data_IF_232898910462
#
_entry.id   IF_232898910462
#
_cell.length_a   1.000
_cell.length_b   1.000
_cell.length_c   1.000
_cell.angle_alpha   90.00
_cell.angle_beta   90.00
_cell.angle_gamma   90.00
#
_symmetry.space_group_name_H-M   'P 1'
#
loop_
_entity.id
_entity.type
_entity.pdbx_description
1 polymer ?
#
# COMPACT_ATOMS: atom_id res chain seq x y z
N UNK A 1 45.17 45.82 -56.47
CA UNK A 1 43.86 46.75 -56.47
C UNK A 1 42.86 46.01 -55.49
N UNK A 2 42.96 46.00 -54.31
CA UNK A 2 42.51 45.39 -53.26
C UNK A 2 41.11 45.90 -52.66
N UNK A 3 39.61 45.44 -53.17
CA UNK A 3 38.84 45.59 -52.73
C UNK A 3 38.17 44.16 -51.47
N UNK A 4 38.55 44.61 -50.29
CA UNK A 4 38.34 44.14 -49.09
C UNK A 4 36.59 44.44 -49.04
N UNK A 5 35.57 43.50 -48.99
CA UNK A 5 34.16 44.34 -48.83
C UNK A 5 34.00 43.30 -48.02
N UNK A 6 34.17 43.71 -46.52
CA UNK A 6 33.55 42.89 -45.21
C UNK A 6 32.52 43.65 -45.05
N UNK A 7 31.72 42.24 -44.59
CA UNK A 7 30.14 42.07 -43.80
C UNK A 7 30.35 43.07 -42.94
N UNK A 8 28.93 44.45 -43.19
CA UNK A 8 29.31 44.90 -41.87
C UNK A 8 28.39 44.56 -40.53
N UNK A 9 28.62 44.71 -39.50
CA UNK A 9 27.90 44.12 -38.22
C UNK A 9 25.95 44.64 -38.47
N UNK A 10 25.88 45.32 -39.50
CA UNK A 10 24.45 45.74 -39.46
C UNK A 10 23.88 44.32 -40.81
N UNK A 11 24.65 44.46 -41.96
CA UNK A 11 24.30 43.62 -42.56
C UNK A 11 24.19 41.77 -41.93
N UNK A 12 24.94 41.46 -41.72
CA UNK A 12 24.92 40.34 -40.03
C UNK A 12 23.58 40.02 -39.13
N UNK A 13 23.63 41.37 -38.69
CA UNK A 13 22.30 41.12 -38.11
C UNK A 13 20.40 41.16 -38.84
N UNK A 14 20.71 41.83 -40.23
CA UNK A 14 19.77 41.82 -41.12
C UNK A 14 19.66 40.25 -41.92
N UNK A 15 20.61 39.67 -41.79
CA UNK A 15 20.29 38.09 -42.40
C UNK A 15 20.11 37.14 -41.05
N UNK A 16 20.78 37.59 -40.01
CA UNK A 16 20.43 36.94 -38.73
C UNK A 16 18.83 36.86 -38.54
N UNK A 17 18.34 38.10 -38.72
CA UNK A 17 16.62 38.19 -38.39
C UNK A 17 15.54 37.85 -39.47
N UNK A 18 16.30 37.39 -40.74
CA UNK A 18 15.43 36.69 -41.46
C UNK A 18 15.33 34.97 -41.91
N UNK A 19 15.73 34.64 -40.70
CA UNK A 19 15.99 32.63 -40.69
C UNK A 19 15.94 32.94 -38.52
N UNK A 20 14.88 33.55 -37.84
CA UNK A 20 14.85 33.40 -36.68
C UNK A 20 12.82 33.17 -36.92
N UNK A 21 12.80 32.31 -37.40
CA UNK A 21 11.34 31.50 -37.35
C UNK A 21 10.69 32.02 -36.48
N UNK A 22 9.86 32.97 -35.38
CA UNK A 22 9.70 32.62 -33.94
C UNK A 22 8.61 31.79 -33.94
N UNK A 23 9.27 30.04 -33.68
CA UNK A 23 8.09 29.23 -33.00
C UNK A 23 7.37 29.40 -32.14
N UNK A 24 6.23 30.17 -32.34
CA UNK A 24 5.32 30.19 -30.91
C UNK A 24 5.03 29.25 -30.40
N UNK A 25 5.70 28.66 -28.98
CA UNK A 25 5.90 27.62 -28.28
C UNK A 25 4.64 28.09 -27.70
N UNK A 26 3.16 27.58 -27.42
CA UNK A 26 1.83 27.99 -26.44
C UNK A 26 3.15 27.71 -24.79
N UNK A 27 2.63 28.52 -24.07
CA UNK A 27 2.57 28.75 -23.00
C UNK A 27 2.33 27.66 -21.88
N UNK A 28 1.52 26.49 -22.28
CA UNK A 28 1.22 25.06 -22.16
C UNK A 28 2.50 24.42 -22.31
N UNK A 29 3.28 24.40 -23.03
CA UNK A 29 5.10 23.47 -23.73
C UNK A 29 5.68 23.86 -22.40
N UNK A 30 5.60 25.51 -22.16
CA UNK A 30 6.69 26.24 -21.30
C UNK A 30 6.37 25.62 -19.80
N UNK A 31 4.96 25.18 -19.55
CA UNK A 31 4.88 25.53 -17.94
C UNK A 31 4.56 26.44 -17.47
N UNK A 32 3.97 26.53 -16.10
CA UNK A 32 3.48 27.72 -15.87
C UNK A 32 3.90 27.35 -14.39
N UNK A 33 4.05 28.23 -13.24
CA UNK A 33 4.76 27.83 -11.86
C UNK A 33 3.95 26.71 -11.31
N UNK A 34 2.98 26.71 -11.24
CA UNK A 34 2.05 25.95 -10.78
C UNK A 34 2.01 24.36 -11.75
N UNK A 35 2.26 24.35 -13.24
CA UNK A 35 1.81 23.15 -13.47
C UNK A 35 3.38 22.80 -14.72
N UNK A 36 4.67 21.86 -14.49
CA UNK A 36 5.18 21.97 -15.18
C UNK A 36 5.04 21.19 -16.75
N UNK A 37 5.95 21.55 -17.24
CA UNK A 37 6.00 21.63 -19.24
C UNK A 37 5.47 20.02 -19.47
N UNK A 38 4.68 19.74 -20.31
CA UNK A 38 4.71 18.59 -20.45
C UNK A 38 5.78 17.15 -20.76
N UNK A 39 7.20 17.86 -21.12
CA UNK A 39 8.48 17.17 -21.38
C UNK A 39 8.70 16.23 -19.94
N UNK A 40 8.37 17.12 -18.74
CA UNK A 40 9.14 17.19 -17.26
C UNK A 40 7.57 16.20 -16.46
N UNK A 41 6.61 15.55 -17.09
CA UNK A 41 5.65 14.86 -16.93
C UNK A 41 5.52 13.71 -16.97
N UNK A 42 5.73 12.70 -15.76
CA UNK A 42 5.81 11.07 -16.48
C UNK A 42 4.89 10.71 -16.77
N UNK A 43 4.84 9.98 -18.09
CA UNK A 43 3.64 9.18 -18.33
C UNK A 43 3.17 7.57 -17.68
N UNK A 44 1.94 7.76 -17.08
CA UNK A 44 1.59 6.67 -15.78
C UNK A 44 0.56 6.09 -16.21
N UNK A 45 0.34 5.29 -16.21
CA UNK A 45 -0.54 3.69 -16.38
C UNK A 45 -1.04 3.37 -15.25
N UNK A 46 -2.03 3.27 -15.00
CA UNK A 46 -3.52 2.93 -13.98
C UNK A 46 -3.52 1.38 -14.03
N UNK A 47 -3.50 0.70 -13.09
CA UNK A 47 -4.18 -0.89 -13.11
C UNK A 47 -5.15 -0.90 -11.65
N UNK A 48 -6.42 -0.99 -12.37
CA UNK A 48 -7.05 -1.05 -11.13
C UNK A 48 -7.30 0.30 -10.50
N UNK A 49 -8.92 0.80 -10.82
CA UNK A 49 -9.92 2.16 -10.90
C UNK A 49 -10.63 1.88 -9.99
N UNK A 50 -10.72 1.03 -8.57
CA UNK A 50 -11.98 1.01 -7.58
C UNK A 50 -11.40 2.30 -6.84
N UNK A 51 -11.95 2.52 -5.70
CA UNK A 51 -11.65 3.69 -5.18
C UNK A 51 -10.06 4.08 -4.70
N UNK A 52 -9.38 3.35 -4.50
CA UNK A 52 -7.88 3.71 -4.10
C UNK A 52 -7.32 4.24 -5.34
N UNK A 53 -7.36 3.60 -6.97
CA UNK A 53 -7.44 4.14 -7.99
C UNK A 53 -7.43 5.37 -8.44
N UNK A 54 -8.79 5.46 -7.83
CA UNK A 54 -9.59 6.66 -8.26
C UNK A 54 -9.00 7.87 -7.82
N UNK A 55 -8.78 7.92 -5.84
CA UNK A 55 -7.60 8.37 -5.57
C UNK A 55 -6.27 8.71 -5.76
N UNK A 56 -6.05 8.18 -6.18
CA UNK A 56 -4.53 7.99 -6.88
C UNK A 56 -4.53 8.70 -8.19
N UNK A 57 -5.18 8.12 -9.12
CA UNK A 57 -5.28 9.14 -10.54
C UNK A 57 -5.41 10.70 -9.63
N UNK A 58 -6.93 10.77 -9.42
CA UNK A 58 -6.43 12.06 -8.50
C UNK A 58 -5.39 12.87 -8.38
N UNK A 59 -4.55 12.12 -7.40
CA UNK A 59 -3.68 12.55 -6.43
C UNK A 59 -2.44 12.89 -7.39
N UNK A 60 -2.20 12.27 -8.05
CA UNK A 60 -1.45 12.02 -9.60
C UNK A 60 -1.53 13.03 -10.86
N UNK A 61 -2.70 13.30 -11.15
CA UNK A 61 -3.28 14.29 -11.56
C UNK A 61 -2.54 15.68 -12.66
N UNK A 62 -1.77 15.64 -11.90
CA UNK A 62 -0.34 16.47 -12.32
C UNK A 62 0.54 16.01 -13.81
N UNK A 63 0.39 14.79 -13.38
CA UNK A 63 1.35 14.10 -14.50
C UNK A 63 0.49 13.60 -15.82
N UNK A 64 1.24 13.09 -16.76
CA UNK A 64 0.21 12.44 -17.53
C UNK A 64 -0.13 11.15 -17.48
N UNK A 65 -1.75 11.00 -17.23
CA UNK A 65 -2.50 10.11 -17.75
C UNK A 65 -2.85 9.34 -18.80
N UNK A 66 -1.74 8.10 -19.23
CA UNK A 66 -1.17 7.79 -20.97
C UNK A 66 -2.53 6.53 -20.73
N UNK A 67 -2.69 5.54 -19.55
CA UNK A 67 -3.15 4.49 -19.70
C UNK A 67 -4.22 4.12 -18.68
N UNK A 68 -5.18 3.76 -18.98
CA UNK A 68 -6.09 3.21 -17.36
C UNK A 68 -6.51 1.72 -18.37
N UNK A 69 -6.72 0.86 -16.65
CA UNK A 69 -6.81 -1.13 -16.67
C UNK A 69 -7.27 -1.02 -15.91
N UNK A 70 -8.43 -1.53 -15.95
CA UNK A 70 -9.67 -2.31 -15.38
C UNK A 70 -10.57 -3.38 -15.73
N UNK A 71 -10.87 -4.49 -15.22
CA UNK A 71 -11.64 -5.49 -15.80
C UNK A 71 -13.06 -5.11 -15.46
N UNK A 72 -13.39 -3.95 -14.99
CA UNK A 72 -14.74 -3.67 -14.37
C UNK A 72 -15.36 -2.30 -14.98
N UNK A 73 -15.55 -1.85 -16.24
CA UNK A 73 -16.34 -1.21 -17.00
C UNK A 73 -17.86 -0.93 -16.85
N UNK A 74 -18.82 -1.22 -15.58
CA UNK A 74 -19.68 -1.16 -15.37
C UNK A 74 -20.17 0.78 -15.43
N UNK A 75 -21.40 1.02 -15.38
CA UNK A 75 -21.35 2.27 -15.72
C UNK A 75 -21.97 2.49 -14.14
N UNK A 76 -22.46 3.09 -13.07
CA UNK A 76 -22.53 3.44 -11.64
C UNK A 76 -22.75 4.55 -11.07
N UNK A 77 -23.34 4.48 -9.65
CA UNK A 77 -23.77 6.22 -8.86
C UNK A 77 -22.10 6.45 -8.84
N UNK A 78 -21.24 6.46 -8.86
CA UNK A 78 -20.05 6.34 -8.59
C UNK A 78 -19.56 6.80 -7.39
N UNK A 79 -20.62 6.24 -6.49
CA UNK A 79 -20.48 6.78 -4.80
C UNK A 79 -19.90 5.20 -4.79
N UNK A 80 -18.79 4.33 -4.24
CA UNK A 80 -18.45 3.49 -4.27
C UNK A 80 -17.43 2.98 -4.53
N UNK A 81 -16.94 1.71 -4.79
CA UNK A 81 -16.59 0.52 -6.11
C UNK A 81 -16.89 0.85 -7.53
N UNK A 82 -18.29 0.66 -7.32
CA UNK A 82 -19.49 0.18 -8.78
C UNK A 82 -19.57 1.65 -9.39
N UNK A 83 -18.85 0.92 -10.92
CA UNK A 83 -18.39 2.58 -11.72
C UNK A 83 -17.50 3.25 -11.28
N UNK A 84 -16.55 3.15 -10.85
CA UNK A 84 -15.18 3.81 -10.54
C UNK A 84 -14.47 4.01 -11.74
N UNK A 85 -14.00 3.07 -12.39
CA UNK A 85 -13.57 3.35 -13.28
C UNK A 85 -13.74 3.59 -14.89
N UNK A 86 -15.33 3.53 -15.03
CA UNK A 86 -16.12 4.61 -15.82
C UNK A 86 -16.15 6.21 -15.66
N UNK A 87 -16.09 6.52 -14.06
CA UNK A 87 -15.73 7.27 -13.78
C UNK A 87 -14.35 8.00 -14.38
N UNK A 88 -13.81 7.52 -13.87
CA UNK A 88 -12.28 7.97 -14.22
C UNK A 88 -11.85 8.00 -15.55
N UNK A 89 -12.25 7.34 -16.49
CA UNK A 89 -12.17 7.69 -17.72
C UNK A 89 -13.01 8.46 -18.49
N UNK A 90 -14.13 8.89 -17.66
CA UNK A 90 -14.79 10.13 -18.18
C UNK A 90 -14.27 11.55 -18.17
N UNK A 91 -13.15 11.16 -16.79
CA UNK A 91 -11.82 12.45 -16.12
C UNK A 91 -10.97 12.60 -17.27
N UNK A 92 -10.36 11.60 -17.79
CA UNK A 92 -9.44 11.24 -18.56
C UNK A 92 -9.45 10.62 -20.31
N UNK A 93 -10.14 11.35 -20.92
CA UNK A 93 -10.54 10.79 -21.98
C UNK A 93 -9.60 10.72 -22.82
N UNK A 94 -8.30 11.01 -23.09
CA UNK A 94 -6.96 10.82 -23.35
C UNK A 94 -6.61 9.92 -23.51
N UNK A 95 -6.42 9.32 -22.13
CA UNK A 95 -6.03 7.73 -22.03
C UNK A 95 -6.68 6.66 -22.37
N UNK A 96 -5.53 5.67 -22.66
CA UNK A 96 -5.87 4.48 -23.54
C UNK A 96 -6.61 3.72 -22.72
N UNK A 97 -7.73 3.04 -22.84
CA UNK A 97 -8.22 1.93 -21.92
C UNK A 97 -8.00 0.42 -22.25
N UNK A 98 -7.96 -0.25 -21.38
CA UNK A 98 -7.18 -1.56 -21.42
C UNK A 98 -8.22 -2.90 -20.53
N UNK A 99 -8.92 -3.95 -20.77
CA UNK A 99 -9.18 -4.69 -19.83
C UNK A 99 -8.11 -5.71 -19.29
N UNK A 100 -7.47 -5.38 -19.93
CA UNK A 100 -6.11 -6.66 -19.55
C UNK A 100 -4.65 -5.62 -19.36
N UNK A 101 -3.99 -5.99 -18.32
CA UNK A 101 -2.60 -5.27 -18.17
C UNK A 101 -1.61 -5.67 -19.03
N UNK A 102 -2.04 -6.84 -19.56
CA UNK A 102 -0.31 -7.77 -20.23
C UNK A 102 -0.62 -7.14 -21.70
N UNK A 103 -2.09 -6.69 -22.16
CA UNK A 103 -1.61 -6.25 -23.40
C UNK A 103 -1.56 -4.68 -23.38
N UNK A 104 -2.04 -4.21 -22.33
CA UNK A 104 -1.50 -2.55 -21.87
C UNK A 104 -0.25 -2.50 -21.79
N UNK A 105 0.40 -3.33 -21.11
CA UNK A 105 2.16 -2.92 -21.06
C UNK A 105 3.09 -3.90 -22.73
N UNK A 106 2.18 -4.26 -23.00
CA UNK A 106 2.99 -4.79 -24.51
C UNK A 106 2.58 -3.50 -25.54
N UNK A 107 1.20 -3.18 -25.70
CA UNK A 107 1.10 -2.15 -26.65
C UNK A 107 1.85 -0.88 -26.07
N UNK A 108 1.71 -0.19 -25.08
CA UNK A 108 1.55 0.70 -24.46
C UNK A 108 3.23 1.02 -23.96
N UNK A 109 4.29 -0.07 -24.07
CA UNK A 109 5.86 -0.13 -23.56
C UNK A 109 6.37 1.22 -23.70
N UNK A 110 6.78 2.18 -24.21
CA UNK A 110 7.28 2.80 -24.75
C UNK A 110 6.99 4.05 -24.08
N UNK A 111 5.70 4.21 -24.55
CA UNK A 111 4.78 5.07 -23.84
C UNK A 111 4.50 5.72 -22.19
N UNK A 112 4.78 4.65 -21.50
CA UNK A 112 4.87 4.00 -19.77
C UNK A 112 6.38 4.59 -19.42
N UNK A 113 6.19 5.34 -18.41
CA UNK A 113 7.53 5.56 -17.56
C UNK A 113 7.08 5.03 -16.25
N UNK A 114 5.95 4.94 -16.01
CA UNK A 114 5.38 4.26 -14.31
C UNK A 114 4.25 3.49 -14.33
N UNK A 115 3.73 2.03 -13.89
CA UNK A 115 2.74 1.88 -13.63
C UNK A 115 2.30 2.22 -11.73
N UNK A 116 0.79 2.09 -11.71
CA UNK A 116 0.52 2.31 -10.34
C UNK A 116 -0.73 0.84 -10.33
N UNK A 117 -0.38 0.66 -9.34
CA UNK A 117 -1.36 -1.08 -8.89
C UNK A 117 -1.65 -0.70 -7.71
N UNK A 118 -3.21 -0.66 -8.39
CA UNK A 118 -3.65 -0.67 -7.30
C UNK A 118 -5.54 -2.02 -7.44
N UNK A 119 -4.96 -2.71 -8.14
CA UNK A 119 -5.56 -4.02 -8.24
C UNK A 119 -5.99 -4.74 -6.95
N UNK A 120 -7.07 -6.57 -6.79
CA UNK A 120 -6.75 -6.67 -5.71
C UNK A 120 -5.49 -7.22 -5.31
N UNK A 121 -5.14 -8.05 -3.57
CA UNK A 121 -3.49 -7.98 -3.73
C UNK A 121 -3.00 -9.63 -4.61
N UNK A 122 -4.13 -10.34 -4.85
CA UNK A 122 -3.85 -11.31 -5.78
C UNK A 122 -2.80 -11.26 -7.43
N UNK A 123 -3.07 -9.78 -7.57
CA UNK A 123 -2.54 -9.96 -9.22
C UNK A 123 -1.51 -9.08 -9.05
N UNK A 124 -0.96 -8.28 -7.35
CA UNK A 124 0.19 -7.53 -7.24
C UNK A 124 0.95 -7.69 -7.82
N UNK A 125 1.51 -9.19 -7.67
CA UNK A 125 3.19 -9.40 -8.30
C UNK A 125 3.28 -9.77 -9.63
N UNK A 126 2.75 -10.33 -10.20
CA UNK A 126 2.51 -10.64 -11.69
C UNK A 126 2.54 -9.36 -12.70
N UNK A 127 2.04 -8.39 -12.12
CA UNK A 127 1.48 -7.28 -12.78
C UNK A 127 3.03 -6.18 -12.80
N UNK A 128 3.82 -6.34 -11.34
CA UNK A 128 4.68 -5.72 -11.29
C UNK A 128 5.89 -6.30 -11.50
N UNK A 129 5.89 -7.03 -11.36
CA UNK A 129 7.36 -8.18 -12.21
C UNK A 129 7.62 -8.04 -13.61
N UNK A 130 6.20 -8.03 -14.29
CA UNK A 130 6.52 -8.24 -15.49
C UNK A 130 6.41 -6.57 -16.22
N UNK A 131 5.76 -5.64 -15.27
CA UNK A 131 6.51 -4.15 -15.66
C UNK A 131 7.70 -3.73 -15.49
N UNK A 132 8.63 -3.96 -13.89
CA UNK A 132 9.99 -3.86 -14.23
C UNK A 132 10.77 -4.71 -14.51
N UNK A 133 10.66 -5.67 -15.30
CA UNK A 133 11.55 -6.20 -16.52
C UNK A 133 11.28 -5.56 -17.80
N UNK A 134 10.36 -4.36 -18.04
CA UNK A 134 10.10 -3.29 -19.27
C UNK A 134 10.68 -2.39 -18.55
N UNK A 135 10.98 -1.97 -17.39
CA UNK A 135 12.25 -1.00 -16.91
C UNK A 135 11.11 0.57 -16.33
N UNK A 136 9.74 -0.19 -16.26
CA UNK A 136 8.86 0.31 -15.57
C UNK A 136 8.79 0.96 -14.02
N UNK A 137 9.16 2.28 -14.06
CA UNK A 137 8.91 2.67 -12.40
C UNK A 137 7.39 2.07 -11.27
N UNK A 138 7.20 1.62 -10.22
CA UNK A 138 6.35 1.25 -9.60
C UNK A 138 5.97 1.44 -8.51
N UNK A 139 4.59 1.94 -8.64
CA UNK A 139 3.92 2.37 -7.47
C UNK A 139 2.78 1.13 -7.22
N UNK A 140 2.69 0.70 -5.88
CA UNK A 140 1.81 -0.69 -5.62
C UNK A 140 1.68 -0.49 -3.77
N UNK A 141 -0.06 -0.75 -4.21
CA UNK A 141 -0.74 -0.94 -3.22
C UNK A 141 -0.24 -2.27 -1.95
N UNK A 142 -0.70 -1.98 -0.68
CA UNK A 142 -0.34 -2.43 0.23
C UNK A 142 -1.76 -4.00 0.57
N UNK A 143 -1.82 -5.04 0.73
CA UNK A 143 -0.15 -5.53 0.64
C UNK A 143 1.04 -5.88 -0.47
N UNK A 144 2.27 -5.66 -0.04
CA UNK A 144 2.84 -5.72 -1.55
C UNK A 144 2.54 -6.74 -2.50
N UNK A 145 2.11 -8.14 -2.27
CA UNK A 145 2.57 -9.38 -2.47
C UNK A 145 1.33 -10.10 -1.65
N UNK A 146 0.51 -11.30 -2.04
CA UNK A 146 -0.09 -11.58 -1.15
C UNK A 146 -0.13 -12.93 -0.58
N UNK A 147 1.50 -13.34 -1.04
CA UNK A 147 1.93 -14.26 -0.18
C UNK A 147 3.37 -14.38 0.01
N UNK A 148 4.22 -14.93 1.13
CA UNK A 148 5.18 -14.80 1.43
C UNK A 148 6.64 -15.18 -0.07
N UNK A 149 5.92 -15.77 -1.27
CA UNK A 149 6.82 -15.79 -2.25
C UNK A 149 6.63 -14.49 -3.10
N UNK A 150 5.53 -13.94 -3.01
CA UNK A 150 5.06 -13.21 -3.84
C UNK A 150 5.53 -11.64 -3.44
N UNK A 151 5.88 -11.61 -2.38
CA UNK A 151 6.30 -10.15 -1.70
C UNK A 151 7.94 -10.34 -1.52
N UNK A 152 8.78 -11.28 -1.45
CA UNK A 152 9.83 -11.82 -2.23
C UNK A 152 10.49 -11.57 -2.97
N UNK A 153 10.00 -11.96 -4.24
CA UNK A 153 10.05 -12.02 -5.54
C UNK A 153 9.97 -10.68 -5.99
N UNK A 154 9.28 -9.76 -5.18
CA UNK A 154 9.25 -8.45 -5.27
C UNK A 154 10.61 -7.33 -5.30
N UNK A 155 10.76 -7.91 -3.10
CA UNK A 155 11.91 -7.22 -2.99
C UNK A 155 12.88 -7.70 -3.91
N UNK A 156 13.27 -8.63 -4.20
CA UNK A 156 14.29 -9.61 -5.23
C UNK A 156 14.09 -8.93 -6.82
N UNK A 157 13.49 -8.34 -6.98
CA UNK A 157 13.18 -7.69 -8.47
C UNK A 157 13.65 -6.13 -8.13
N UNK A 158 13.02 -5.68 -6.96
CA UNK A 158 13.77 -5.01 -7.09
C UNK A 158 15.42 -4.21 -6.54
N UNK A 159 15.86 -4.97 -6.13
CA UNK A 159 17.41 -5.45 -6.19
C UNK A 159 17.82 -5.58 -7.09
N UNK A 160 17.65 -6.32 -7.89
CA UNK A 160 17.67 -6.61 -9.80
C UNK A 160 17.78 -5.27 -10.35
N UNK A 161 16.48 -4.77 -10.70
CA UNK A 161 16.66 -3.62 -11.23
C UNK A 161 16.66 -2.33 -10.53
N UNK A 162 17.79 -1.74 -9.54
CA UNK A 162 17.98 -0.71 -9.27
C UNK A 162 17.60 0.52 -9.59
N UNK A 163 17.66 0.78 -10.55
CA UNK A 163 17.62 2.16 -11.64
C UNK A 163 15.90 2.66 -11.53
N UNK A 164 15.11 1.84 -11.03
CA UNK A 164 13.52 1.89 -11.18
C UNK A 164 13.30 2.37 -9.57
N UNK A 165 12.74 3.31 -9.34
CA UNK A 165 12.28 3.73 -8.23
C UNK A 165 10.90 2.62 -7.92
N UNK A 166 10.65 2.28 -6.88
CA UNK A 166 9.95 1.93 -6.05
C UNK A 166 9.09 2.16 -5.30
N UNK A 167 7.66 2.18 -5.09
CA UNK A 167 6.70 2.67 -3.60
C UNK A 167 5.93 2.03 -3.14
N UNK A 168 5.80 1.39 -2.23
CA UNK A 168 4.70 0.65 -1.47
C UNK A 168 3.66 2.02 -0.72
N UNK A 169 2.41 1.12 -1.13
CA UNK A 169 1.64 2.60 -0.62
C UNK A 169 1.14 2.62 1.02
N UNK A 170 1.74 2.50 1.50
CA UNK A 170 1.98 3.49 3.07
C UNK A 170 1.82 4.14 3.74
N UNK A 171 0.77 4.96 3.18
CA UNK A 171 0.56 6.35 3.14
C UNK A 171 0.92 6.88 4.55
N UNK A 172 0.88 6.61 5.07
CA UNK A 172 1.09 7.14 6.66
C UNK A 172 2.51 7.31 6.85
N UNK A 173 3.51 6.66 6.16
CA UNK A 173 4.88 6.82 6.28
C UNK A 173 5.49 8.32 5.89
N UNK A 174 4.96 8.56 5.08
CA UNK A 174 4.67 10.24 4.47
C UNK A 174 4.40 11.41 5.70
N UNK A 175 3.47 11.13 6.46
CA UNK A 175 2.82 11.86 7.27
C UNK A 175 3.79 12.44 8.36
N UNK A 176 3.25 13.54 8.82
CA UNK A 176 3.79 14.70 9.93
C UNK A 176 3.36 13.53 10.98
N UNK A 177 2.47 13.01 11.80
CA UNK A 177 1.98 12.21 12.52
C UNK A 177 3.08 11.22 13.09
N UNK A 178 3.17 10.13 11.70
CA UNK A 178 4.25 9.15 11.71
C UNK A 178 5.60 9.39 12.15
N UNK A 179 6.14 10.81 11.35
CA UNK A 179 7.47 10.58 11.79
C UNK A 179 7.93 11.30 13.01
N UNK A 180 7.04 12.30 13.39
CA UNK A 180 6.82 12.75 14.83
C UNK A 180 7.02 11.88 15.51
N UNK A 181 6.02 10.53 15.60
CA UNK A 181 5.78 9.52 16.23
C UNK A 181 7.38 8.89 16.36
N UNK A 182 7.48 8.83 15.20
CA UNK A 182 8.73 7.76 15.72
C UNK A 182 9.92 8.33 16.52
N UNK A 183 10.29 10.18 16.13
CA UNK A 183 10.95 10.75 16.55
C UNK A 183 10.77 10.96 18.12
N UNK A 184 9.59 10.84 18.73
CA UNK A 184 9.33 11.16 19.75
C UNK A 184 9.81 9.90 20.76
N UNK A 185 9.40 8.61 20.15
CA UNK A 185 9.78 7.31 20.71
C UNK A 185 11.49 7.29 20.77
N UNK A 186 12.42 7.60 19.46
CA UNK A 186 13.42 7.33 19.71
C UNK A 186 14.08 8.30 20.87
N UNK A 187 13.54 10.05 20.44
CA UNK A 187 14.39 10.65 22.05
C UNK A 187 13.89 10.19 23.26
N UNK A 188 13.22 9.00 23.60
CA UNK A 188 12.86 8.05 24.88
C UNK A 188 11.29 9.10 25.31
N UNK A 189 10.74 9.58 24.77
CA UNK A 189 9.54 10.24 25.44
C UNK A 189 8.59 9.64 26.55
N UNK A 190 9.00 8.31 26.30
CA UNK A 190 7.80 7.18 26.93
C UNK A 190 9.06 6.25 27.26
N UNK A 191 9.90 6.33 27.63
CA UNK A 191 11.21 5.51 28.14
C UNK A 191 11.18 4.32 27.56
N UNK A 192 11.44 2.93 28.23
CA UNK A 192 11.62 1.55 27.56
C UNK A 192 10.48 0.71 27.59
N UNK A 193 10.47 0.56 25.72
CA UNK A 193 9.40 -0.21 25.55
C UNK A 193 9.27 -1.55 25.13
N UNK A 194 8.59 -2.17 25.87
CA UNK A 194 8.66 -3.52 25.57
C UNK A 194 6.78 -4.11 24.86
N UNK A 195 6.07 -3.23 24.75
CA UNK A 195 4.72 -3.56 24.33
C UNK A 195 3.71 -2.49 23.76
N UNK A 196 3.23 -3.13 22.74
CA UNK A 196 2.57 -2.38 21.62
C UNK A 196 1.30 -2.69 20.71
N UNK A 197 0.44 -2.05 20.72
CA UNK A 197 -0.98 -2.77 20.36
C UNK A 197 -1.21 -1.85 18.95
N UNK A 198 -1.58 -2.37 17.99
CA UNK A 198 -2.08 -1.97 16.64
C UNK A 198 -3.23 -2.83 16.68
N UNK A 199 -4.50 -2.13 16.51
CA UNK A 199 -5.78 -2.73 16.64
C UNK A 199 -7.17 -1.61 15.51
N UNK A 200 -7.94 -2.26 14.69
CA UNK A 200 -9.24 -1.68 14.44
C UNK A 200 -9.94 -2.36 15.12
N UNK A 201 -11.16 -2.05 15.81
CA UNK A 201 -12.70 -2.74 16.28
C UNK A 201 -13.56 -1.99 15.54
N UNK A 202 -15.13 -3.31 15.07
CA UNK A 202 -15.57 -2.78 14.26
C UNK A 202 -16.99 -3.19 14.96
N UNK A 203 -17.74 -2.47 15.20
CA UNK A 203 -18.95 -3.05 16.25
C UNK A 203 -20.08 -3.77 15.22
N UNK A 204 -20.59 -4.91 15.51
CA UNK A 204 -21.13 -5.99 15.01
C UNK A 204 -22.75 -5.32 15.38
N UNK A 205 -23.71 -4.99 14.35
CA UNK A 205 -24.78 -4.63 14.65
C UNK A 205 -25.44 -5.55 15.12
N UNK A 206 -26.40 -5.50 15.92
CA UNK A 206 -27.47 -6.31 16.25
C UNK A 206 -28.49 -6.64 14.87
N UNK A 207 -28.69 -8.28 14.48
CA UNK A 207 -29.52 -8.53 13.58
C UNK A 207 -28.80 -8.33 12.43
N UNK A 208 -27.52 -8.00 12.11
CA UNK A 208 -27.20 -7.89 10.91
C UNK A 208 -26.50 -9.58 10.55
N UNK A 209 -26.61 -9.96 9.19
CA UNK A 209 -26.80 -11.40 8.92
C UNK A 209 -25.18 -11.50 9.34
N UNK A 210 -24.83 -12.68 9.29
CA UNK A 210 -23.64 -13.35 9.87
C UNK A 210 -22.70 -13.02 8.65
N UNK A 211 -21.60 -13.04 8.99
CA UNK A 211 -20.42 -12.64 8.39
C UNK A 211 -19.89 -13.89 7.43
N UNK A 212 -19.97 -15.32 7.96
CA UNK A 212 -20.29 -16.58 7.39
C UNK A 212 -21.18 -16.22 6.47
N UNK A 213 -22.11 -16.14 6.50
CA UNK A 213 -23.24 -16.65 5.51
C UNK A 213 -23.54 -16.40 3.96
N UNK A 214 -22.17 -15.58 3.50
CA UNK A 214 -21.61 -16.11 1.97
C UNK A 214 -21.32 -16.81 1.62
N UNK A 215 -20.48 -18.19 2.56
CA UNK A 215 -20.16 -19.14 2.57
C UNK A 215 -21.12 -20.23 2.44
N UNK A 216 -22.27 -20.12 2.23
CA UNK A 216 -23.90 -20.77 1.92
C UNK A 216 -23.76 -20.81 0.35
N UNK A 217 -23.31 -19.67 -0.20
CA UNK A 217 -23.55 -18.98 -1.52
C UNK A 217 -22.53 -19.19 -2.07
N UNK A 218 -21.46 -19.61 -1.96
CA UNK A 218 -20.28 -20.06 -2.78
C UNK A 218 -20.18 -20.26 -4.23
N UNK A 219 -21.48 -21.46 -4.46
CA UNK A 219 -21.63 -22.44 -5.37
C UNK A 219 -22.96 -21.93 -6.28
N UNK A 220 -23.73 -20.51 -6.10
CA UNK A 220 -24.57 -20.30 -6.68
C UNK A 220 -24.07 -19.92 -7.81
N UNK A 221 -25.20 -20.36 -9.11
CA UNK A 221 -25.21 -20.04 -10.47
C UNK A 221 -25.89 -18.62 -10.63
N UNK A 222 -24.55 -17.60 -10.26
CA UNK A 222 -25.19 -16.46 -10.93
C UNK A 222 -24.42 -15.66 -11.95
N UNK A 223 -24.91 -15.24 -13.15
CA UNK A 223 -24.53 -14.71 -14.42
C UNK A 223 -23.91 -13.69 -13.90
N UNK A 224 -22.53 -14.09 -15.09
CA UNK A 224 -21.39 -12.29 -14.72
C UNK A 224 -22.00 -11.81 -15.97
N UNK A 225 -22.09 -10.40 -14.88
CA UNK A 225 -21.85 -9.24 -15.91
C UNK A 225 -21.68 -9.12 -17.28
N UNK A 226 -22.12 -8.55 -18.43
CA UNK A 226 -21.22 -8.34 -19.45
C UNK A 226 -20.04 -7.78 -19.70
N UNK A 227 -20.35 -6.30 -18.82
CA UNK A 227 -19.05 -5.71 -19.09
C UNK A 227 -17.17 -5.55 -17.88
N UNK A 228 -18.17 -7.05 -16.96
CA UNK A 228 -16.72 -7.49 -16.07
C UNK A 228 -16.02 -8.43 -16.97
N UNK A 229 -15.06 -8.36 -17.05
CA UNK A 229 -13.76 -9.83 -17.07
C UNK A 229 -13.43 -10.49 -16.99
N UNK A 230 -14.57 -11.33 -15.55
CA UNK A 230 -14.35 -12.16 -15.13
C UNK A 230 -12.97 -12.87 -14.78
N UNK A 231 -13.10 -13.67 -15.76
CA UNK A 231 -11.54 -14.29 -15.87
C UNK A 231 -10.37 -13.50 -15.83
N UNK A 232 -10.26 -12.34 -16.23
CA UNK A 232 -8.75 -11.65 -15.84
C UNK A 232 -9.22 -11.14 -14.17
N UNK A 233 -9.89 -10.72 -13.47
CA UNK A 233 -10.52 -10.71 -11.86
C UNK A 233 -9.79 -11.67 -11.23
N UNK A 234 -10.06 -13.04 -12.06
CA UNK A 234 -9.66 -14.31 -11.18
C UNK A 234 -8.37 -14.11 -11.22
N UNK A 235 -7.53 -13.82 -12.50
CA UNK A 235 -6.42 -13.72 -13.05
C UNK A 235 -5.37 -15.39 -12.04
N UNK A 236 -4.02 -15.01 -11.82
CA UNK A 236 -3.97 -16.37 -11.21
C UNK A 236 -4.50 -17.14 -9.53
N UNK A 237 -5.39 -16.45 -9.22
CA UNK A 237 -6.39 -17.47 -8.66
C UNK A 237 -6.47 -18.64 -9.34
N UNK A 238 -7.33 -19.56 -8.72
CA UNK A 238 -8.10 -20.72 -8.81
C UNK A 238 -9.27 -20.37 -9.92
N UNK A 239 -9.69 -21.05 -10.84
CA UNK A 239 -10.90 -20.95 -11.34
C UNK A 239 -12.13 -20.96 -10.45
N UNK A 240 -13.29 -19.91 -10.30
CA UNK A 240 -14.22 -20.19 -9.99
C UNK A 240 -14.98 -19.43 -10.30
N UNK A 241 -17.18 -19.79 -10.34
CA UNK A 241 -17.99 -18.63 -10.69
C UNK A 241 -18.10 -17.77 -10.06
N UNK A 242 -18.27 -16.69 -10.79
CA UNK A 242 -18.72 -15.25 -10.73
C UNK A 242 -19.28 -15.34 -9.45
N UNK A 243 -19.51 -14.64 -8.28
CA UNK A 243 -20.50 -14.30 -7.27
C UNK A 243 -20.23 -12.81 -6.67
N UNK A 244 -20.88 -11.84 -6.43
CA UNK A 244 -21.02 -10.73 -6.55
C UNK A 244 -20.24 -10.59 -4.83
N UNK A 245 -20.43 -11.58 -4.07
CA UNK A 245 -19.53 -11.43 -2.93
C UNK A 245 -18.13 -11.68 -2.78
N UNK A 246 -17.76 -11.65 -4.14
CA UNK A 246 -15.92 -11.41 -4.06
C UNK A 246 -15.70 -10.17 -4.92
N UNK A 247 -16.55 -9.91 -5.61
CA UNK A 247 -16.50 -8.52 -5.97
C UNK A 247 -17.52 -7.61 -6.42
N UNK A 248 -17.07 -6.10 -6.17
CA UNK A 248 -15.95 -5.37 -5.98
C UNK A 248 -14.97 -5.25 -4.81
N UNK A 249 -15.80 -5.34 -3.24
CA UNK A 249 -15.07 -5.02 -2.40
C UNK A 249 -14.84 -6.16 -1.39
N UNK A 250 -15.26 -6.90 -1.67
CA UNK A 250 -15.51 -8.17 -0.48
C UNK A 250 -14.15 -9.30 -0.83
N UNK A 251 -13.52 -9.31 -1.99
CA UNK A 251 -12.17 -9.66 -2.09
C UNK A 251 -11.30 -10.11 -1.19
N UNK A 252 -11.25 -9.00 -0.40
CA UNK A 252 -10.33 -8.79 0.57
C UNK A 252 -10.15 -10.19 2.01
N UNK A 253 -11.44 -10.67 2.49
CA UNK A 253 -12.15 -11.40 2.80
C UNK A 253 -12.04 -12.69 2.43
N UNK A 254 -11.57 -13.42 1.16
CA UNK A 254 -11.28 -14.98 0.54
C UNK A 254 -9.79 -14.83 0.56
N UNK A 255 -9.39 -16.07 0.78
CA UNK A 255 -8.48 -16.46 0.83
C UNK A 255 -7.27 -16.39 -0.59
N UNK A 256 -7.71 -16.73 -1.96
CA UNK A 256 -7.85 -16.87 -3.21
C UNK A 256 -7.63 -15.48 -3.62
N UNK A 257 -8.19 -14.26 -2.83
CA UNK A 257 -8.21 -12.79 -3.24
C UNK A 257 -7.33 -11.62 -2.61
N UNK A 258 -7.62 -11.58 -1.49
CA UNK A 258 -6.98 -10.75 -0.34
C UNK A 258 -6.42 -11.63 0.58
N UNK A 259 -6.18 -10.34 1.72
CA UNK A 259 -5.04 -10.68 2.36
C UNK A 259 -5.84 -10.69 4.29
N UNK A 260 -7.33 -10.39 3.85
CA UNK A 260 -8.02 -10.46 5.18
C UNK A 260 -7.86 -8.89 6.18
N UNK A 261 -8.37 -8.63 7.13
CA UNK A 261 -8.26 -7.79 7.76
C UNK A 261 -6.20 -7.19 7.79
N UNK A 262 -6.05 -7.96 8.52
CA UNK A 262 -4.84 -7.53 9.02
C UNK A 262 -3.81 -7.41 7.68
N UNK A 263 -3.92 -7.98 6.18
CA UNK A 263 -2.93 -7.62 5.12
C UNK A 263 -3.70 -6.20 5.01
N UNK A 264 -5.31 -5.94 4.76
CA UNK A 264 -5.75 -4.30 4.39
C UNK A 264 -5.13 -3.61 5.37
N UNK A 265 -5.26 -3.55 6.38
CA UNK A 265 -5.28 -2.53 7.50
C UNK A 265 -4.00 -2.90 8.14
N UNK A 266 -3.61 -3.65 8.40
CA UNK A 266 -1.95 -4.07 9.40
C UNK A 266 -0.93 -3.25 9.50
N UNK A 267 -0.70 -2.89 7.77
CA UNK A 267 0.16 -2.21 7.14
C UNK A 267 0.35 -0.77 7.21
N UNK A 268 -0.74 0.49 7.61
CA UNK A 268 -0.86 1.14 8.09
C UNK A 268 -0.58 1.17 9.57
N UNK A 269 -1.14 0.21 10.88
CA UNK A 269 -1.15 0.66 12.05
C UNK A 269 0.65 -0.17 12.58
N UNK A 270 0.56 -1.04 11.81
CA UNK A 270 2.42 -1.83 12.10
C UNK A 270 3.31 -0.74 11.83
N UNK A 271 3.30 -0.15 10.74
CA UNK A 271 3.58 1.19 10.04
C UNK A 271 5.04 1.76 11.14
N UNK A 272 4.31 2.89 12.25
CA UNK A 272 4.88 3.69 12.74
C UNK A 272 5.28 3.18 13.90
N UNK A 273 4.85 1.65 14.44
CA UNK A 273 5.90 0.61 15.52
C UNK A 273 6.51 0.43 15.12
N UNK A 274 6.54 -0.29 14.01
CA UNK A 274 7.68 -1.07 13.01
C UNK A 274 9.05 -0.19 13.47
N UNK A 275 8.94 0.77 12.50
CA UNK A 275 9.72 1.75 12.54
C UNK A 275 10.13 2.83 13.60
N UNK A 276 9.58 3.24 14.79
CA UNK A 276 9.67 3.74 15.69
C UNK A 276 10.65 2.86 16.70
N UNK A 277 10.47 1.27 16.40
CA UNK A 277 11.11 0.20 17.65
C UNK A 277 12.45 -0.30 17.07
N UNK A 278 12.95 -0.20 15.62
CA UNK A 278 13.39 -0.95 14.73
C UNK A 278 13.10 -2.51 15.11
N UNK A 279 11.91 -2.60 14.94
CA UNK A 279 11.52 -4.02 15.12
C UNK A 279 12.52 -5.55 14.40
N UNK A 280 12.29 -5.58 12.63
CA UNK A 280 12.88 -6.52 12.21
C UNK A 280 12.12 -7.17 12.30
N UNK A 281 12.20 -8.76 11.92
CA UNK A 281 11.27 -9.93 12.05
C UNK A 281 11.49 -10.71 13.76
N UNK A 282 9.63 -10.47 13.75
CA UNK A 282 9.45 -11.38 14.67
C UNK A 282 10.03 -13.05 15.20
N UNK A 283 10.39 -13.40 16.27
CA UNK A 283 10.74 -14.80 16.50
C UNK A 283 9.44 -16.01 17.03
N UNK A 284 8.33 -15.26 17.50
CA UNK A 284 7.42 -16.06 17.75
C UNK A 284 5.82 -15.11 17.20
N UNK A 285 5.36 -16.13 16.79
CA UNK A 285 3.83 -15.72 16.63
C UNK A 285 2.85 -16.50 16.52
N UNK A 286 1.79 -16.08 17.09
CA UNK A 286 0.31 -16.59 17.71
C UNK A 286 -0.82 -16.04 17.24
N UNK A 287 -1.87 -16.94 17.03
CA UNK A 287 -3.31 -16.01 16.61
C UNK A 287 -4.14 -16.87 17.44
N UNK A 288 -5.25 -16.06 17.70
CA UNK A 288 -6.80 -16.64 18.52
C UNK A 288 -7.41 -16.25 16.93
N UNK A 289 -8.58 -16.22 16.55
CA UNK A 289 -9.92 -16.49 16.19
C UNK A 289 -11.30 -16.36 16.65
N UNK A 290 -12.04 -15.30 16.46
CA UNK A 290 -13.56 -15.87 17.15
C UNK A 290 -13.97 -17.37 16.65
N UNK A 291 -14.55 -17.42 17.75
CA UNK A 291 -15.03 -19.09 18.10
C UNK A 291 -16.41 -19.59 16.82
N UNK A 292 -16.68 -18.11 16.13
CA UNK A 292 -17.91 -19.18 15.26
C UNK A 292 -17.34 -19.53 14.45
N UNK A 293 -15.93 -18.56 13.80
CA UNK A 293 -15.09 -19.56 12.73
C UNK A 293 -14.71 -20.78 12.78
N UNK A 294 -14.62 -21.52 14.03
CA UNK A 294 -14.65 -23.27 14.28
C UNK A 294 -15.48 -23.76 14.24
N UNK A 295 -16.77 -23.15 13.91
CA UNK A 295 -18.64 -23.97 13.40
C UNK A 295 -18.28 -23.65 11.94
N UNK A 296 -17.55 -22.91 11.12
CA UNK A 296 -17.43 -22.70 9.67
C UNK A 296 -17.20 -24.05 8.94
N UNK A 297 -17.97 -24.49 7.85
CA UNK A 297 -17.61 -26.20 7.17
C UNK A 297 -16.64 -25.97 6.69
N UNK A 298 -16.22 -24.73 5.79
CA UNK A 298 -15.00 -25.01 5.11
C UNK A 298 -14.14 -23.68 5.70
N UNK A 299 -13.43 -23.73 6.21
CA UNK A 299 -12.48 -22.68 6.78
C UNK A 299 -11.15 -21.96 5.60
N UNK A 300 -11.20 -22.99 4.76
CA UNK A 300 -10.36 -22.08 3.69
C UNK A 300 -10.33 -21.59 2.97
N UNK A 301 -11.42 -21.52 2.80
CA UNK A 301 -12.08 -20.34 2.17
C UNK A 301 -12.06 -18.73 2.31
N UNK A 302 -12.17 -18.69 3.48
CA UNK A 302 -12.44 -17.20 4.07
C UNK A 302 -11.67 -17.02 5.39
N UNK A 303 -11.46 -15.57 5.34
CA UNK A 303 -10.38 -15.06 7.18
C UNK A 303 -11.85 -15.16 8.37
N UNK A 304 -11.19 -15.04 9.19
CA UNK A 304 -12.24 -15.48 10.33
C UNK A 304 -12.57 -13.58 10.46
N UNK A 305 -14.11 -13.60 11.06
CA UNK A 305 -14.58 -12.04 10.98
C UNK A 305 -13.80 -10.92 12.24
N UNK A 306 -13.01 -11.97 12.85
CA UNK A 306 -12.17 -11.57 14.44
C UNK A 306 -11.06 -12.28 14.74
N UNK A 307 -10.04 -11.57 14.75
CA UNK A 307 -8.58 -12.29 15.23
C UNK A 307 -7.43 -11.48 16.07
N UNK A 308 -7.02 -12.11 16.71
CA UNK A 308 -5.89 -11.26 17.51
C UNK A 308 -4.36 -12.00 17.11
N UNK A 309 -3.58 -11.24 16.79
CA UNK A 309 -2.02 -12.17 16.79
C UNK A 309 -1.24 -11.58 17.05
N UNK A 310 -0.30 -11.94 18.42
CA UNK A 310 0.64 -11.98 18.88
C UNK A 310 2.12 -12.11 18.45
N UNK A 311 3.04 -11.04 18.14
CA UNK A 311 4.42 -11.46 17.62
C UNK A 311 4.91 -11.34 18.63
N UNK A 312 6.24 -12.18 18.64
CA UNK A 312 7.42 -11.94 19.63
C UNK A 312 8.57 -11.50 18.94
N UNK A 313 9.40 -10.11 19.09
CA UNK A 313 10.45 -9.54 18.83
C UNK A 313 11.50 -10.04 19.65
N UNK A 314 12.75 -10.29 19.18
CA UNK A 314 14.12 -10.74 20.54
C UNK A 314 13.92 -9.50 20.60
N UNK A 315 15.38 -9.29 21.57
CA UNK A 315 16.22 -8.02 21.90
C UNK A 315 16.79 -7.64 20.36
N UNK A 316 16.98 -6.48 20.29
CA UNK A 316 18.00 -5.53 19.35
C UNK A 316 19.03 -4.77 19.84
N UNK A 317 20.38 -5.23 19.91
CA UNK A 317 21.17 -4.35 20.73
C UNK A 317 20.87 -4.56 22.15
N UNK A 318 20.95 -2.89 22.56
CA UNK A 318 20.40 -2.59 24.06
C UNK A 318 18.82 -2.28 24.37
N UNK A 319 18.09 -2.01 22.91
CA UNK A 319 16.57 -2.66 22.98
C UNK A 319 16.00 -3.76 23.76
N UNK A 320 14.79 -4.05 24.72
CA UNK A 320 14.97 -4.76 24.94
C UNK A 320 14.02 -5.89 23.84
N UNK A 321 13.09 -7.49 24.41
CA UNK A 321 12.23 -7.56 23.74
C UNK A 321 11.21 -7.29 23.92
N UNK A 322 10.10 -7.18 22.53
CA UNK A 322 9.24 -6.21 22.15
C UNK A 322 7.95 -7.38 21.96
N UNK A 323 6.82 -7.44 22.35
CA UNK A 323 5.28 -7.79 22.31
C UNK A 323 4.47 -6.77 21.41
N UNK A 324 4.23 -7.16 20.10
CA UNK A 324 3.55 -6.69 19.54
C UNK A 324 1.84 -7.58 19.03
N UNK A 325 1.05 -6.96 19.27
CA UNK A 325 -0.31 -7.21 19.22
C UNK A 325 -1.22 -6.90 18.26
N UNK A 326 -1.80 -6.98 17.05
CA UNK A 326 -2.76 -7.17 16.54
C UNK A 326 -3.93 -7.65 16.94
N UNK A 327 -5.02 -6.45 16.96
CA UNK A 327 -6.62 -6.92 17.57
C UNK A 327 -7.48 -6.41 16.19
N UNK A 328 -7.81 -7.28 15.97
CA UNK A 328 -9.50 -6.55 15.14
C UNK A 328 -10.25 -7.69 15.63
N UNK A 329 -11.09 -7.03 16.60
CA UNK A 329 -12.62 -7.38 16.98
C UNK A 329 -13.59 -6.47 17.41
N UNK A 330 -14.52 -7.22 17.88
CA UNK A 330 -15.56 -6.27 19.02
C UNK A 330 -15.66 -5.36 19.40
N UNK A 331 -14.63 -5.44 20.21
CA UNK A 331 -13.79 -4.91 21.56
C UNK A 331 -12.55 -3.93 21.64
N UNK A 332 -12.67 -3.02 22.09
CA UNK A 332 -11.52 -1.95 22.34
C UNK A 332 -10.39 -3.41 22.79
N UNK A 333 -8.57 -2.96 22.41
CA UNK A 333 -7.68 -3.50 23.05
C UNK A 333 -7.53 -2.95 24.36
N UNK A 334 -7.03 -3.40 25.41
CA UNK A 334 -6.97 -3.35 26.79
C UNK A 334 -6.27 -2.30 27.13
N UNK A 335 -6.32 -0.99 27.51
CA UNK A 335 -6.04 0.61 28.16
C UNK A 335 -4.81 0.02 28.41
N UNK A 336 -3.36 0.48 28.84
CA UNK A 336 -2.15 0.22 29.90
C UNK A 336 -2.56 1.47 30.58
N UNK A 337 -1.97 1.59 31.44
CA UNK A 337 -2.11 1.94 32.82
C UNK A 337 -1.69 3.47 32.39
N UNK A 338 -1.07 3.83 31.57
CA UNK A 338 -0.73 5.42 31.66
C UNK A 338 -2.41 6.15 31.13
N UNK A 339 -3.06 5.79 30.75
CA UNK A 339 -4.66 5.98 29.93
C UNK A 339 -6.13 5.98 31.19
N UNK A 340 -6.49 6.51 31.46
CA UNK A 340 -8.08 6.16 32.13
C UNK A 340 -8.93 5.97 31.40
N UNK A 341 -9.87 5.50 32.32
CA UNK A 341 -11.18 4.67 31.31
C UNK A 341 -11.94 5.69 30.57
N UNK A 342 -11.67 7.45 30.90
CA UNK A 342 -12.48 8.20 30.33
C UNK A 342 -11.59 8.80 28.66
N UNK A 343 -10.30 7.80 28.76
CA UNK A 343 -9.39 8.41 27.77
C UNK A 343 -9.96 7.20 26.60
N UNK A 344 -10.63 7.33 25.67
CA UNK A 344 -11.04 6.89 24.28
C UNK A 344 -10.17 7.12 23.40
N UNK A 345 -9.25 5.87 23.36
CA UNK A 345 -8.58 6.06 21.57
C UNK A 345 -9.51 5.62 20.54
N UNK A 346 -8.96 5.96 19.69
CA UNK A 346 -9.56 5.97 17.80
C UNK A 346 -10.19 4.64 17.88
N UNK A 347 -10.95 4.45 17.12
CA UNK A 347 -11.94 2.78 16.52
C UNK A 347 -10.46 2.21 16.14
N UNK A 348 -9.08 2.65 15.18
CA UNK A 348 -8.29 2.28 14.13
C UNK A 348 -7.00 3.03 14.75
N UNK A 349 -5.87 2.63 14.58
CA UNK A 349 -4.46 2.78 15.18
C UNK A 349 -3.75 2.11 15.64
N UNK A 350 -3.22 2.35 16.96
CA UNK A 350 -2.15 1.85 17.47
C UNK A 350 -2.11 2.64 19.10
N UNK A 351 -1.25 2.12 20.44
CA UNK A 351 -0.28 1.93 20.98
C UNK A 351 0.70 1.26 20.96
N UNK A 352 1.85 2.29 21.73
CA UNK A 352 3.10 2.08 21.87
C UNK A 352 3.21 2.13 23.43
N UNK A 353 3.45 1.25 24.28
CA UNK A 353 3.59 0.87 25.69
C UNK A 353 4.82 1.53 26.69
N UNK A 354 5.75 2.03 27.66
CA UNK A 354 6.88 2.32 27.89
C UNK A 354 6.44 2.78 29.48
N UNK A 355 8.15 2.93 30.20
CA UNK A 355 8.36 2.91 31.44
C UNK A 355 7.64 3.91 31.75
N UNK A 356 7.65 5.15 31.20
CA UNK A 356 7.89 6.84 31.08
C UNK A 356 6.39 6.92 31.29
N UNK A 357 5.67 6.13 30.12
CA UNK A 357 4.35 7.12 29.40
C UNK A 357 4.09 5.76 28.23
N UNK A 358 2.81 6.40 27.39
CA UNK A 358 2.62 5.58 26.20
C UNK A 358 2.09 6.91 25.60
N UNK A 359 2.47 6.39 24.15
CA UNK A 359 1.95 6.91 22.63
C UNK A 359 0.50 6.28 22.24
N UNK A 360 -0.80 6.92 21.95
CA UNK A 360 -1.72 6.79 21.34
C UNK A 360 -1.43 6.99 19.70
N UNK A 361 -1.81 6.56 18.82
CA UNK A 361 -1.81 7.02 17.73
C UNK A 361 -3.33 6.20 17.05
N UNK A 362 -4.05 7.39 15.86
CA UNK A 362 -5.25 6.83 15.39
C UNK A 362 -5.10 6.75 14.03
N UNK A 363 -6.00 6.58 12.67
CA UNK A 363 -5.72 6.52 11.43
C UNK A 363 -4.72 7.15 10.56
N UNK A 364 -3.49 7.36 10.94
CA UNK A 364 -2.18 7.90 10.34
C UNK A 364 -2.36 8.12 9.04
N UNK A 365 -2.47 7.29 7.97
CA UNK A 365 -3.25 7.26 6.65
C UNK A 365 -4.36 8.40 6.08
N UNK A 366 -4.89 8.54 7.28
CA UNK A 366 -5.65 9.73 7.41
C UNK A 366 -4.71 11.47 7.16
N UNK A 367 -4.07 11.62 8.27
CA UNK A 367 -3.46 12.89 8.78
C UNK A 367 -3.25 13.73 7.31
N UNK A 368 -3.12 15.28 7.54
CA UNK A 368 -2.86 16.21 6.82
C UNK A 368 -1.44 16.64 6.77
N UNK A 369 -1.16 16.73 5.43
CA UNK A 369 0.39 17.16 5.11
C UNK A 369 0.88 18.32 6.44
N UNK A 370 1.79 18.43 7.25
CA UNK A 370 2.47 19.57 7.71
C UNK A 370 1.62 19.63 9.45
N UNK A 371 0.38 18.76 9.84
CA UNK A 371 -0.16 18.64 10.74
C UNK A 371 0.25 17.38 11.85
N UNK A 372 0.28 17.50 12.97
CA UNK A 372 0.22 16.60 14.14
C UNK A 372 -1.14 16.58 14.31
N UNK A 373 -2.15 15.59 14.14
CA UNK A 373 -3.43 15.48 14.22
C UNK A 373 -3.63 14.24 15.16
N UNK A 374 -3.10 12.77 14.72
CA UNK A 374 -3.12 11.92 15.23
C UNK A 374 -2.25 10.84 16.54
N UNK A 375 -1.68 11.73 16.76
CA UNK A 375 -0.47 11.13 17.22
C UNK A 375 -0.65 12.22 19.02
N UNK A 376 -0.97 11.07 20.26
CA UNK A 376 -0.78 12.08 21.60
C UNK A 376 0.14 11.39 22.40
N UNK A 377 1.05 11.71 23.62
CA UNK A 377 1.32 11.18 24.67
C UNK A 377 0.77 10.85 25.35
N UNK A 378 0.69 10.20 26.63
CA UNK A 378 0.02 9.75 27.63
C UNK A 378 1.12 9.90 28.54
N UNK A 379 0.86 9.98 30.14
CA UNK A 379 -0.42 10.62 30.73
C UNK A 379 -0.40 11.92 30.18
N UNK A 380 -1.33 12.64 30.20
CA UNK A 380 -1.77 13.94 29.82
C UNK A 380 -0.46 15.43 30.35
N UNK A 381 -0.52 14.71 31.35
CA UNK A 381 1.15 15.80 32.37
C UNK A 381 2.17 15.73 30.99
N UNK A 382 2.75 14.03 30.74
CA UNK A 382 3.76 14.13 29.59
C UNK A 382 3.33 14.57 28.53
N UNK A 383 2.17 14.53 28.21
CA UNK A 383 1.47 15.25 26.87
C UNK A 383 1.82 16.82 26.74
N UNK A 384 1.78 17.56 27.94
CA UNK A 384 1.95 18.76 28.14
C UNK A 384 3.53 18.56 28.09
N UNK A 385 4.14 18.70 28.90
CA UNK A 385 5.27 19.10 29.29
C UNK A 385 6.72 18.55 28.74
N UNK A 386 6.36 17.40 27.78
CA UNK A 386 7.22 17.24 27.02
C UNK A 386 7.92 18.00 25.88
N UNK A 387 9.19 18.21 25.89
CA UNK A 387 9.57 19.10 24.82
C UNK A 387 9.65 18.32 23.66
N UNK A 388 9.38 18.44 22.72
CA UNK A 388 9.45 18.04 21.73
C UNK A 388 10.86 18.04 20.36
N UNK A 389 11.48 16.99 20.51
CA UNK A 389 12.78 17.51 19.59
C UNK A 389 12.25 18.26 18.18
N UNK A 390 13.58 19.01 17.61
CA UNK A 390 13.44 19.47 16.21
C UNK A 390 13.79 18.26 15.56
N UNK A 391 13.14 18.22 14.46
CA UNK A 391 12.77 17.32 13.26
C UNK A 391 14.31 17.00 12.66
N UNK A 392 14.21 15.50 12.74
CA UNK A 392 15.44 14.70 12.08
C UNK A 392 15.18 13.66 11.17
N UNK A 393 13.91 12.81 11.13
CA UNK A 393 13.84 13.11 10.08
C UNK A 393 12.81 13.25 8.87
N UNK A 394 13.52 13.49 7.27
CA UNK A 394 13.35 14.45 6.22
C UNK A 394 11.84 14.71 6.30
N UNK A 395 11.12 15.32 5.77
CA UNK A 395 9.92 15.90 6.17
C UNK A 395 9.73 15.83 4.33
N UNK A 396 8.17 15.00 3.81
CA UNK A 396 7.70 15.09 2.46
C UNK A 396 6.49 16.21 2.42
N UNK A 397 7.22 17.25 1.61
CA UNK A 397 6.40 18.38 1.11
C UNK A 397 5.21 18.15 0.59
N UNK A 398 5.20 17.17 -0.07
CA UNK A 398 3.51 16.73 -0.97
C UNK A 398 3.03 15.84 -0.92
N UNK A 399 2.71 14.90 -1.44
CA UNK A 399 1.88 13.31 -0.52
C UNK A 399 2.91 12.62 -0.96
N UNK A 400 2.69 11.06 0.01
CA UNK A 400 3.85 10.01 -0.53
C UNK A 400 3.21 9.29 -2.01
N UNK A 401 2.07 9.60 -2.98
CA UNK A 401 2.04 9.40 -4.34
C UNK A 401 2.74 10.21 -5.09
N UNK A 402 3.11 11.25 -4.91
CA UNK A 402 4.24 12.50 -5.61
C UNK A 402 5.38 11.96 -4.72
N UNK A 403 5.40 12.09 -3.87
CA UNK A 403 6.81 11.50 -3.58
C UNK A 403 7.88 10.27 -4.43
N UNK A 404 6.72 9.38 -4.60
CA UNK A 404 6.74 8.47 -5.61
C UNK A 404 7.83 9.29 -7.02
N UNK A 405 6.46 9.86 -7.80
CA UNK A 405 6.57 10.53 -9.14
C UNK A 405 8.82 11.43 -8.98
N UNK A 406 8.40 11.97 -7.57
CA UNK A 406 9.79 13.05 -7.46
C UNK A 406 11.02 12.12 -7.72
N UNK A 407 10.71 11.42 -6.56
CA UNK A 407 12.20 10.11 -6.33
C UNK A 407 12.11 9.13 -7.77
N UNK A 408 11.37 8.53 -8.36
CA UNK A 408 11.10 8.68 -9.91
C UNK A 408 12.21 9.59 -10.40
N UNK A 409 11.93 10.97 -11.25
CA UNK A 409 12.07 12.11 -11.67
C UNK A 409 13.47 12.22 -11.17
N UNK A 410 14.05 11.90 -9.84
CA UNK A 410 15.22 12.20 -9.05
C UNK A 410 16.08 11.15 -9.23
N UNK A 411 16.16 9.75 -9.51
CA UNK A 411 16.46 8.03 -10.00
C UNK A 411 16.99 8.04 -8.03
N UNK A 412 15.91 8.41 -7.20
CA UNK A 412 16.44 8.23 -5.73
C UNK A 412 14.83 7.00 -5.46
N UNK A 413 15.47 6.66 -4.33
CA UNK A 413 14.59 5.75 -3.48
C UNK A 413 13.30 6.21 -2.98
N UNK A 414 12.25 5.82 -2.42
CA UNK A 414 11.25 6.22 -1.28
C UNK A 414 11.59 5.92 -0.06
N UNK A 415 10.92 6.48 0.64
CA UNK A 415 10.82 6.31 1.94
C UNK A 415 10.31 5.17 2.12
N UNK A 416 9.16 4.45 2.08
CA UNK A 416 8.57 3.25 1.44
C UNK A 416 9.02 2.37 0.75
N UNK A 417 9.86 2.08 0.08
CA UNK A 417 10.15 1.34 -1.27
C UNK A 417 10.00 0.09 -0.75
N UNK A 418 10.50 -1.09 -1.86
CA UNK A 418 9.74 -2.55 -1.70
C UNK A 418 10.47 -3.63 -0.63
N UNK A 419 12.13 -3.09 -0.25
CA UNK A 419 13.02 -3.38 1.10
C UNK A 419 11.80 -3.28 1.97
N UNK A 420 11.45 -1.87 2.24
CA UNK A 420 10.67 -1.35 3.82
C UNK A 420 9.42 -1.70 3.49
N UNK A 421 8.02 -1.69 2.16
CA UNK A 421 7.14 -2.00 2.34
C UNK A 421 6.61 -4.05 2.06
N UNK A 422 7.59 -4.33 1.77
CA UNK A 422 7.84 -5.97 1.74
C UNK A 422 7.95 -6.34 3.59
N UNK A 423 8.98 -5.85 3.77
CA UNK A 423 9.15 -6.01 5.11
C UNK A 423 7.85 -5.67 6.42
N UNK A 424 6.94 -5.11 5.85
CA UNK A 424 5.51 -4.56 6.77
C UNK A 424 4.78 -5.42 6.02
N UNK A 425 5.08 -5.67 5.18
CA UNK A 425 3.89 -7.24 4.31
C UNK A 425 3.72 -8.23 4.48
N UNK A 426 5.24 -8.96 5.02
CA UNK A 426 5.76 -9.93 5.29
C UNK A 426 5.30 -10.42 6.97
N UNK A 427 5.37 -8.85 7.85
CA UNK A 427 4.87 -9.17 8.95
C UNK A 427 2.89 -9.50 9.22
N UNK A 428 2.42 -8.95 8.15
CA UNK A 428 0.84 -9.31 8.07
C UNK A 428 0.83 -10.52 7.38
N UNK A 429 1.24 -11.19 6.41
CA UNK A 429 1.50 -12.31 5.54
C UNK A 429 1.95 -13.27 7.05
N UNK A 430 2.64 -12.66 8.07
CA UNK A 430 3.33 -14.18 9.03
C UNK A 430 1.93 -14.03 9.73
N UNK A 431 1.54 -13.18 10.08
CA UNK A 431 -0.02 -13.05 11.12
C UNK A 431 -1.35 -13.81 10.56
N UNK A 432 -1.61 -13.41 9.31
CA UNK A 432 -2.39 -14.19 8.42
C UNK A 432 -2.01 -15.93 8.33
N UNK A 433 -1.08 -16.15 8.37
CA UNK A 433 -0.46 -17.81 8.52
C UNK A 433 -0.60 -18.31 9.96
N UNK A 434 -0.29 -17.37 10.98
CA UNK A 434 -0.79 -17.60 11.89
C UNK A 434 -2.35 -18.04 12.30
N UNK A 435 -2.98 -17.18 11.71
CA UNK A 435 -4.53 -17.16 12.11
C UNK A 435 -5.17 -18.46 11.11
N UNK A 436 -4.58 -19.01 10.05
CA UNK A 436 -4.73 -20.28 9.55
C UNK A 436 -4.51 -21.45 10.43
N UNK A 437 -3.30 -21.26 11.41
CA UNK A 437 -2.81 -22.39 12.15
C UNK A 437 -3.27 -22.00 13.63
N UNK A 438 -4.28 -21.05 14.17
CA UNK A 438 -4.78 -20.74 15.23
C UNK A 438 -4.60 -21.77 16.51
N UNK A 439 -4.25 -21.16 17.40
CA UNK A 439 -3.95 -21.97 18.65
C UNK A 439 -2.06 -22.71 18.82
N UNK A 440 -1.65 -22.57 17.88
CA UNK A 440 -0.26 -22.78 17.85
C UNK A 440 0.60 -21.67 17.70
N UNK A 441 1.46 -21.78 18.78
CA UNK A 441 3.07 -20.73 18.81
C UNK A 441 3.49 -21.63 17.80
N UNK A 442 3.54 -20.27 17.02
CA UNK A 442 4.79 -20.41 15.27
C UNK A 442 6.02 -20.00 15.92
N UNK A 443 7.14 -20.66 15.31
CA UNK A 443 8.57 -20.08 15.85
C UNK A 443 9.27 -19.82 14.36
N UNK A 444 9.31 -18.29 13.74
CA UNK A 444 9.94 -17.74 12.76
C UNK A 444 11.66 -17.74 12.81
N UNK A 445 11.85 -18.68 12.05
CA UNK A 445 13.74 -18.43 11.36
C UNK A 445 13.98 -17.21 10.85
N UNK A 446 13.94 -15.83 11.13
CA UNK A 446 14.02 -14.64 10.10
C UNK A 446 15.42 -15.05 9.32
N UNK A 447 16.28 -15.72 9.50
CA UNK A 447 17.70 -16.02 8.89
C UNK A 447 17.29 -17.34 7.14
N UNK A 448 16.62 -18.38 8.29
CA UNK A 448 16.42 -19.05 7.15
C UNK A 448 14.87 -18.59 6.29
N UNK A 449 14.22 -17.97 6.89
CA UNK A 449 13.02 -17.11 6.13
C UNK A 449 11.92 -17.80 6.00
N UNK A 450 11.53 -19.00 6.78
CA UNK A 450 10.51 -20.48 7.31
C UNK A 450 9.83 -20.21 8.71
N UNK A 451 9.25 -20.54 9.12
CA UNK A 451 8.88 -21.29 10.22
C UNK A 451 9.36 -22.57 10.40
N UNK A 452 9.99 -23.14 11.83
CA UNK A 452 10.16 -24.36 12.19
C UNK A 452 9.02 -25.36 12.25
N UNK A 453 7.49 -25.18 12.27
CA UNK A 453 6.32 -25.43 12.32
C UNK A 453 6.01 -25.94 11.01
N UNK A 454 6.30 -27.24 9.88
CA UNK A 454 6.81 -27.70 8.78
C UNK A 454 4.90 -27.16 7.69
N UNK A 455 3.99 -27.79 8.59
CA UNK A 455 2.78 -27.33 8.06
C UNK A 455 2.53 -25.78 7.95
N UNK A 456 2.98 -24.80 8.41
CA UNK A 456 2.90 -23.16 8.91
C UNK A 456 3.41 -23.09 6.99
N UNK A 457 4.47 -23.49 6.87
CA UNK A 457 5.33 -23.17 5.78
C UNK A 457 3.95 -23.29 4.34
N UNK A 458 3.43 -24.77 3.90
CA UNK A 458 2.89 -24.31 3.23
C UNK A 458 1.88 -23.14 2.73
N UNK A 459 1.72 -22.17 3.35
CA UNK A 459 1.18 -20.86 3.36
C UNK A 459 1.98 -20.13 2.97
N UNK A 460 3.07 -20.24 2.61
CA UNK A 460 4.14 -18.86 1.83
C UNK A 460 4.46 -18.73 0.59
N UNK A 461 3.83 -19.80 -0.32
CA UNK A 461 3.20 -19.91 -1.62
C UNK A 461 1.86 -20.96 -1.98
N UNK A 462 1.43 -19.68 -2.62
CA UNK A 462 0.57 -20.95 -3.81
C UNK A 462 0.41 -21.14 -5.00
N UNK A 463 -0.68 -22.05 -5.42
CA UNK A 463 -0.65 -22.36 -6.54
C UNK A 463 -1.17 -21.66 -7.38
N UNK A 464 -0.69 -21.46 -9.11
CA UNK A 464 -0.84 -20.44 -9.92
C UNK A 464 -1.50 -21.46 -10.81
N UNK A 465 -2.86 -20.73 -11.24
CA UNK A 465 -3.92 -21.30 -12.31
C UNK A 465 -2.91 -21.25 -13.63
N UNK A 466 -2.89 -22.27 -14.02
CA UNK A 466 -2.15 -22.18 -15.73
C UNK A 466 -2.00 -21.18 -16.74
N UNK A 467 -0.97 -20.88 -17.25
CA UNK A 467 -0.52 -19.32 -17.94
C UNK A 467 -0.89 -18.21 -16.99
N UNK A 468 -0.50 -18.10 -15.48
CA UNK A 468 -0.74 -17.70 -14.77
C UNK A 468 0.53 -17.57 -13.65
N UNK A 469 1.47 -18.00 -13.97
CA UNK A 469 2.83 -18.40 -13.28
C UNK A 469 3.47 -17.12 -13.14
N UNK A 470 4.00 -16.72 -11.87
CA UNK A 470 4.93 -15.49 -11.58
C UNK A 470 6.04 -15.29 -12.77
N UNK A 471 6.17 -14.11 -13.55
CA UNK A 471 7.11 -14.12 -14.13
C UNK A 471 8.19 -13.99 -13.64
N UNK A 472 9.31 -14.81 -13.89
CA UNK A 472 10.85 -14.90 -13.37
C UNK A 472 11.60 -14.25 -13.95
#
# INVERSE_FOLDING_TARGET
>A
MNSKDGITRRKALALGAATAGFTFIPARVLGREDAPPPSDKMNLAFMGLGLAGRTQVNAMSSQNIVALCDVDWREGSGRGMMGAASAVAKQHPEAKRFDDWRVMLQEMDKSIDGLVVNTPDHTHAHAVIMAMKMGKHIFCEKPLGHSMHETRALMAAEKKYKKLTTSTCIQGHASEDCRSLVEWVRDGAIGEVREAHVYEYETVRPGAPSYYDDLKHVNDDVPVPPELKWDLFIGPAPSRPFNPMYHPNKFRYWYDFGTGKLGDHGPHYIDPVYWALDLGMPETIEAEADPAWDTVTDKTQKYPQFAVVRYGFPARGKKPPVTMTWHHTDQKPPLPKWLKPEDQPPSGGGMIVGTNGAIVFGPIYASKPGAIQQVKLYPEELNRDYKRPAPTIPRIATSHWMEWVECAKAGKPTSADFAYGGAISELALLGDIAIRNKGTMLHYDAKGGKFKEAEANRFFQREYRKGWELPT
#
